data_IF_791794193420
#
_entry.id   IF_791794193420
#
_cell.length_a   1.000
_cell.length_b   1.000
_cell.length_c   1.000
_cell.angle_alpha   90.00
_cell.angle_beta   90.00
_cell.angle_gamma   90.00
#
_symmetry.space_group_name_H-M   'P 1'
#
loop_
_entity.id
_entity.type
_entity.pdbx_description
1 polymer ?
#
# COMPACT_ATOMS: atom_id res chain seq x y z
N UNK A 1 -27.60 26.11 -43.86
CA UNK A 1 -25.36 25.69 -43.98
C UNK A 1 -24.42 26.57 -43.38
N UNK A 2 -24.18 28.11 -43.21
CA UNK A 2 -23.52 28.58 -42.53
C UNK A 2 -23.79 28.78 -41.04
N UNK A 3 -24.98 28.30 -40.98
CA UNK A 3 -25.48 28.61 -38.72
C UNK A 3 -24.73 27.28 -38.46
N UNK A 4 -24.92 25.94 -38.98
CA UNK A 4 -24.75 24.91 -38.48
C UNK A 4 -23.14 24.88 -38.66
N UNK A 5 -22.13 25.25 -39.21
CA UNK A 5 -21.05 25.53 -39.89
C UNK A 5 -20.12 26.45 -38.42
N UNK A 6 -21.41 27.68 -38.29
CA UNK A 6 -21.00 28.40 -36.97
C UNK A 6 -21.26 27.63 -35.65
N UNK A 7 -22.10 26.83 -35.52
CA UNK A 7 -22.49 26.37 -34.22
C UNK A 7 -21.40 25.00 -33.90
N UNK A 8 -21.09 24.17 -35.11
CA UNK A 8 -19.94 23.57 -35.13
C UNK A 8 -18.69 23.83 -34.92
N UNK A 9 -18.26 25.60 -34.85
CA UNK A 9 -16.74 25.77 -34.44
C UNK A 9 -17.20 26.39 -33.17
N UNK A 10 -17.94 26.75 -32.79
CA UNK A 10 -18.38 27.06 -31.43
C UNK A 10 -18.13 26.07 -30.69
N UNK A 11 -18.47 25.02 -31.16
CA UNK A 11 -18.46 23.33 -30.10
C UNK A 11 -17.22 23.10 -29.69
N UNK A 12 -16.69 23.06 -31.34
CA UNK A 12 -15.07 22.83 -30.87
C UNK A 12 -14.51 23.79 -30.05
N UNK A 13 -14.12 24.94 -30.34
CA UNK A 13 -13.52 25.95 -29.78
C UNK A 13 -14.22 25.63 -28.50
N UNK A 14 -15.67 25.80 -27.77
CA UNK A 14 -15.85 25.73 -26.04
C UNK A 14 -14.98 23.99 -26.00
N UNK A 15 -14.63 23.01 -26.35
CA UNK A 15 -14.15 21.81 -26.63
C UNK A 15 -12.66 22.02 -26.61
N UNK A 16 -11.71 22.94 -27.07
CA UNK A 16 -10.64 23.10 -27.14
C UNK A 16 -10.74 24.16 -25.85
N UNK A 17 -11.45 25.29 -25.39
CA UNK A 17 -11.05 25.86 -24.22
C UNK A 17 -11.30 25.04 -23.07
N UNK A 18 -12.47 23.97 -22.74
CA UNK A 18 -12.55 23.18 -22.07
C UNK A 18 -11.52 22.59 -21.77
N UNK A 19 -10.68 21.96 -22.71
CA UNK A 19 -9.30 20.79 -23.05
C UNK A 19 -8.13 21.96 -22.41
N UNK A 20 -7.71 22.74 -22.77
CA UNK A 20 -6.56 23.22 -22.30
C UNK A 20 -6.52 24.39 -21.74
N UNK A 21 -7.55 25.59 -21.59
CA UNK A 21 -7.68 26.43 -20.83
C UNK A 21 -8.10 26.11 -19.47
N UNK A 22 -9.30 25.50 -19.28
CA UNK A 22 -9.25 25.28 -18.14
C UNK A 22 -8.62 24.85 -17.52
N UNK A 23 -7.53 23.31 -17.39
CA UNK A 23 -6.71 23.09 -16.68
C UNK A 23 -5.69 24.29 -16.10
N UNK A 24 -5.09 25.02 -17.36
CA UNK A 24 -4.18 26.17 -17.00
C UNK A 24 -4.76 26.77 -16.01
N UNK A 25 -6.30 27.24 -15.79
CA UNK A 25 -6.80 28.58 -14.99
C UNK A 25 -7.00 28.10 -13.34
N UNK A 26 -6.49 26.45 -13.07
CA UNK A 26 -6.44 26.57 -11.57
C UNK A 26 -5.33 26.64 -10.64
N UNK A 27 -5.66 27.55 -9.82
CA UNK A 27 -4.75 27.72 -9.02
C UNK A 27 -4.02 26.53 -8.78
N UNK A 28 -2.79 26.55 -8.54
CA UNK A 28 -1.86 25.19 -8.31
C UNK A 28 -1.35 25.75 -6.68
N UNK A 29 -0.48 27.67 -6.94
CA UNK A 29 0.45 27.57 -6.04
C UNK A 29 -0.38 27.73 -4.75
N UNK A 30 -1.22 27.98 -4.40
CA UNK A 30 -1.80 27.87 -2.91
C UNK A 30 -1.67 26.51 -2.05
N UNK A 31 -1.76 25.42 -2.84
CA UNK A 31 -1.24 23.85 -2.10
C UNK A 31 0.22 23.94 -2.19
N UNK A 32 1.09 25.21 -2.05
CA UNK A 32 2.36 25.39 -1.41
C UNK A 32 2.20 25.18 -0.03
N UNK A 33 1.25 26.08 0.33
CA UNK A 33 0.91 26.20 1.96
C UNK A 33 -0.47 25.92 2.89
N UNK A 34 -1.40 25.91 2.08
CA UNK A 34 -2.89 25.04 2.09
C UNK A 34 -2.79 23.79 2.44
N UNK A 35 -3.63 22.96 2.54
CA UNK A 35 -3.93 21.79 2.28
C UNK A 35 -5.67 21.54 1.80
N UNK A 36 -6.12 21.07 1.20
CA UNK A 36 -7.06 20.71 0.28
C UNK A 36 -8.10 20.37 0.87
N UNK A 37 -9.44 20.69 1.48
CA UNK A 37 -10.75 20.72 2.21
C UNK A 37 -11.25 19.24 1.54
N UNK A 38 -11.36 19.40 0.10
CA UNK A 38 -12.50 18.51 -0.42
C UNK A 38 -12.20 18.84 -2.18
N UNK A 39 -11.76 17.47 -2.19
CA UNK A 39 -11.11 16.84 -3.83
C UNK A 39 -11.93 16.28 -4.45
N UNK A 40 -11.87 16.98 -6.24
CA UNK A 40 -12.82 16.31 -7.12
C UNK A 40 -12.85 14.61 -6.63
N UNK A 41 -12.35 14.09 -6.40
CA UNK A 41 -12.86 12.03 -5.94
C UNK A 41 -13.80 12.12 -4.99
N UNK A 42 -13.53 13.42 -4.10
CA UNK A 42 -14.40 13.38 -2.75
C UNK A 42 -15.67 13.12 -3.19
N UNK A 43 -16.00 14.69 -3.62
CA UNK A 43 -16.88 14.79 -4.46
C UNK A 43 -17.81 14.11 -5.15
N UNK A 44 -17.25 13.52 -6.07
CA UNK A 44 -17.09 12.32 -7.37
C UNK A 44 -18.09 11.21 -6.32
N UNK A 45 -17.37 10.52 -5.17
CA UNK A 45 -17.87 9.99 -4.38
C UNK A 45 -19.29 10.10 -3.46
N UNK A 46 -19.33 11.30 -2.65
CA UNK A 46 -20.39 11.44 -2.46
C UNK A 46 -21.62 11.36 -2.93
N UNK A 47 -21.43 12.23 -4.34
CA UNK A 47 -22.45 11.65 -5.33
C UNK A 47 -23.11 10.41 -6.09
N UNK A 48 -21.56 9.92 -5.79
CA UNK A 48 -22.16 8.18 -6.48
C UNK A 48 -22.70 7.60 -5.30
N UNK A 49 -22.74 7.59 -3.70
CA UNK A 49 -23.26 7.19 -2.29
C UNK A 49 -24.46 7.76 -2.56
N UNK A 50 -24.65 9.30 -2.86
CA UNK A 50 -26.04 9.35 -3.05
C UNK A 50 -26.92 8.59 -4.04
N UNK A 51 -26.55 8.89 -5.11
CA UNK A 51 -27.19 7.96 -6.18
C UNK A 51 -27.35 6.43 -6.23
N UNK A 52 -26.67 6.01 -5.13
CA UNK A 52 -26.20 4.47 -4.49
C UNK A 52 -27.47 4.27 -3.40
N UNK A 53 -28.01 5.76 -2.94
CA UNK A 53 -29.33 5.41 -1.57
C UNK A 53 -27.81 5.01 -0.31
N UNK A 54 -26.78 5.35 -0.02
CA UNK A 54 -25.80 5.07 0.86
C UNK A 54 -25.36 6.35 1.48
N UNK A 55 -25.29 6.05 3.00
CA UNK A 55 -25.00 7.09 3.63
C UNK A 55 -23.57 7.19 4.16
N UNK A 56 -22.33 7.12 3.40
CA UNK A 56 -21.19 7.33 3.75
C UNK A 56 -21.10 8.49 3.96
N UNK A 57 -19.93 8.58 5.21
CA UNK A 57 -19.12 10.21 5.70
C UNK A 57 -17.55 10.11 5.17
N UNK A 58 -17.00 10.75 4.68
CA UNK A 58 -15.73 11.25 4.29
C UNK A 58 -15.07 11.64 5.62
N UNK A 59 -14.15 10.51 5.72
CA UNK A 59 -13.15 10.85 7.27
C UNK A 59 -11.14 11.04 6.51
N UNK A 60 -11.63 12.36 6.95
CA UNK A 60 -10.00 12.73 6.33
C UNK A 60 -9.54 12.73 7.73
N UNK A 61 -7.96 12.85 8.35
CA UNK A 61 -6.98 13.33 9.08
C UNK A 61 -6.06 14.04 8.50
N UNK A 62 -5.46 14.88 8.36
CA UNK A 62 -4.37 15.92 8.01
C UNK A 62 -2.99 15.23 8.56
N UNK A 63 -1.96 14.85 8.05
CA UNK A 63 -0.74 14.61 8.61
C UNK A 63 0.63 15.43 7.61
N UNK A 64 1.44 16.05 8.00
CA UNK A 64 2.33 16.63 7.83
C UNK A 64 3.59 14.72 7.04
N UNK A 65 4.17 14.92 6.35
CA UNK A 65 5.14 13.85 6.00
C UNK A 65 6.00 13.24 6.73
N UNK A 66 6.60 14.05 7.55
CA UNK A 66 7.62 13.52 8.77
C UNK A 66 6.86 13.05 9.72
N UNK A 67 5.72 12.83 9.89
CA UNK A 67 4.45 12.43 10.88
C UNK A 67 3.85 10.72 10.21
N UNK A 68 4.52 10.53 9.29
CA UNK A 68 4.19 9.52 8.25
C UNK A 68 5.39 8.26 8.18
N UNK A 69 4.68 7.27 8.55
CA UNK A 69 5.79 5.87 8.19
C UNK A 69 6.69 6.07 7.49
N UNK A 70 7.83 6.24 7.61
CA UNK A 70 9.34 5.99 6.53
C UNK A 70 8.67 4.69 5.90
N UNK A 71 8.58 3.68 6.41
CA UNK A 71 8.36 2.01 5.98
C UNK A 71 7.10 2.52 5.05
N UNK A 72 6.02 3.09 5.23
CA UNK A 72 4.91 3.60 4.29
C UNK A 72 5.36 4.47 3.38
N UNK A 73 5.90 5.28 3.20
CA UNK A 73 6.34 6.42 2.41
C UNK A 73 7.04 5.39 1.03
N UNK A 74 8.08 4.54 1.69
CA UNK A 74 8.83 3.30 0.50
C UNK A 74 8.09 2.83 0.25
N UNK A 75 7.11 2.22 0.90
CA UNK A 75 6.18 0.76 0.09
C UNK A 75 4.95 1.83 -0.55
N UNK A 76 4.89 2.58 -0.58
CA UNK A 76 3.75 3.44 -1.35
C UNK A 76 4.65 3.46 -2.88
N UNK A 77 5.70 4.21 -2.58
CA UNK A 77 6.75 4.64 -3.84
C UNK A 77 7.35 2.97 -4.73
N UNK A 78 7.36 2.52 -3.73
CA UNK A 78 8.09 0.97 -4.77
C UNK A 78 6.29 0.71 -4.93
N UNK A 79 5.29 0.29 -4.75
CA UNK A 79 3.97 0.20 -5.35
C UNK A 79 3.21 1.03 -6.45
N UNK A 80 3.55 2.11 -6.62
CA UNK A 80 2.66 3.02 -7.32
C UNK A 80 3.84 3.61 -8.33
N UNK A 81 4.85 4.24 -7.46
CA UNK A 81 5.72 5.34 -8.46
C UNK A 81 7.18 5.47 -7.95
N UNK A 82 7.68 4.31 -8.44
CA UNK A 82 9.16 3.97 -7.35
C UNK A 82 10.02 4.85 -8.24
N UNK A 83 10.60 5.48 -9.43
CA UNK A 83 11.32 6.48 -9.88
C UNK A 83 11.11 7.83 -9.53
N UNK A 84 9.57 7.97 -8.37
CA UNK A 84 9.07 9.59 -8.31
C UNK A 84 9.59 10.33 -7.96
N UNK A 85 11.18 10.24 -7.84
CA UNK A 85 12.10 11.40 -7.20
C UNK A 85 13.09 12.04 -8.29
N UNK A 86 13.17 10.64 -9.81
CA UNK A 86 14.01 10.81 -10.70
C UNK A 86 12.90 11.42 -11.68
N UNK A 87 12.03 11.88 -11.78
CA UNK A 87 11.38 12.35 -12.86
C UNK A 87 10.75 13.49 -12.54
N UNK A 88 9.83 14.37 -13.70
CA UNK A 88 9.17 15.33 -13.34
C UNK A 88 7.68 14.87 -13.73
N UNK A 89 6.90 14.84 -12.52
CA UNK A 89 5.69 14.11 -13.22
C UNK A 89 5.35 12.59 -14.16
N UNK A 90 6.49 11.90 -15.25
CA UNK A 90 6.00 11.14 -15.94
C UNK A 90 7.40 10.23 -15.85
N UNK A 91 7.20 8.90 -15.78
CA UNK A 91 7.63 7.81 -15.87
C UNK A 91 7.80 7.47 -17.18
N UNK A 92 8.18 7.78 -17.92
CA UNK A 92 8.73 7.18 -19.72
C UNK A 92 8.63 5.91 -19.93
N UNK A 93 9.71 5.22 -19.08
CA UNK A 93 9.92 3.70 -18.93
C UNK A 93 8.83 2.99 -18.25
N UNK A 94 7.96 3.70 -17.36
CA UNK A 94 6.87 2.70 -16.85
C UNK A 94 5.51 2.81 -18.05
N UNK A 95 5.53 3.82 -18.35
CA UNK A 95 4.62 3.99 -19.27
C UNK A 95 4.93 2.72 -20.54
N UNK A 96 6.12 3.12 -21.32
CA UNK A 96 6.64 2.09 -22.55
C UNK A 96 6.11 0.18 -22.49
N UNK A 97 6.93 0.23 -20.84
CA UNK A 97 6.67 -1.06 -20.16
C UNK A 97 4.90 -1.26 -19.99
N UNK A 98 3.92 -0.29 -19.43
CA UNK A 98 3.02 -0.69 -19.54
C UNK A 98 2.21 -0.76 -21.02
N UNK A 99 2.42 -0.24 -21.84
CA UNK A 99 2.08 -0.69 -23.22
C UNK A 99 2.31 -1.55 -23.93
N UNK A 100 3.30 -2.01 -23.36
CA UNK A 100 4.20 -3.51 -24.11
C UNK A 100 3.39 -4.62 -23.66
N UNK A 101 3.54 -4.46 -21.58
CA UNK A 101 2.79 -5.50 -21.41
C UNK A 101 1.03 -5.58 -21.88
N UNK A 102 0.28 -4.53 -22.17
CA UNK A 102 -1.19 -4.46 -22.67
C UNK A 102 -1.17 -5.11 -23.83
N UNK A 103 -0.11 -4.69 -25.01
CA UNK A 103 -0.49 -5.57 -26.52
C UNK A 103 -0.19 -6.68 -26.07
N UNK A 104 0.94 -7.48 -25.15
CA UNK A 104 0.86 -8.61 -25.12
C UNK A 104 -0.09 -9.26 -24.25
N UNK A 105 -0.86 -8.54 -23.53
CA UNK A 105 -2.18 -8.98 -22.81
C UNK A 105 -3.61 -9.24 -23.75
N UNK A 106 -3.36 -8.37 -24.62
CA UNK A 106 -4.54 -7.88 -25.75
C UNK A 106 -5.61 -7.33 -24.77
N UNK A 107 -5.49 -6.36 -23.53
CA UNK A 107 -6.37 -6.03 -22.89
C UNK A 107 -5.68 -4.70 -21.89
N UNK A 108 -6.10 -3.72 -22.15
CA UNK A 108 -5.47 -2.77 -20.53
C UNK A 108 -5.70 -3.20 -19.28
N UNK A 109 -4.76 -3.58 -18.71
CA UNK A 109 -4.04 -4.12 -17.54
C UNK A 109 -3.93 -3.43 -16.83
N UNK A 110 -3.06 -3.04 -17.51
CA UNK A 110 -1.24 -2.40 -16.67
C UNK A 110 -1.18 -0.86 -16.73
N UNK A 111 -1.26 0.00 -15.04
CA UNK A 111 -1.34 1.53 -15.33
C UNK A 111 0.18 2.08 -15.50
N UNK A 112 0.20 2.67 -16.05
CA UNK A 112 2.28 3.75 -16.19
C UNK A 112 2.05 5.29 -15.51
N UNK A 113 0.78 5.19 -14.76
CA UNK A 113 -0.06 6.31 -14.12
C UNK A 113 1.49 6.48 -12.93
N UNK A 114 2.14 7.76 -12.81
CA UNK A 114 3.09 8.26 -11.50
C UNK A 114 2.08 8.40 -10.06
N UNK A 115 2.49 9.09 -9.51
CA UNK A 115 2.10 9.61 -7.78
C UNK A 115 1.46 10.88 -8.72
N UNK A 116 2.21 12.27 -8.91
CA UNK A 116 2.16 13.51 -9.59
C UNK A 116 0.76 13.25 -10.41
N UNK A 117 0.71 12.17 -11.30
CA UNK A 117 -0.52 11.95 -12.00
C UNK A 117 -1.59 11.89 -11.79
N UNK A 118 -1.55 10.87 -10.34
CA UNK A 118 -2.69 10.07 -9.20
C UNK A 118 -3.33 11.44 -8.40
N UNK A 119 -2.27 12.30 -8.19
CA UNK A 119 -2.38 13.84 -7.17
C UNK A 119 -3.57 14.53 -8.50
N UNK A 120 -2.90 14.36 -9.51
CA UNK A 120 -3.97 15.69 -10.29
C UNK A 120 -5.17 15.58 -10.36
N UNK A 121 -5.18 13.82 -10.66
CA UNK A 121 -6.42 13.22 -10.96
C UNK A 121 -7.60 13.68 -9.80
N UNK A 122 -6.78 12.97 -8.68
CA UNK A 122 -7.41 13.10 -7.17
C UNK A 122 -8.14 14.48 -6.75
N UNK A 123 -7.09 15.10 -7.17
CA UNK A 123 -7.96 16.69 -6.73
C UNK A 123 -8.57 17.38 -7.46
N UNK A 124 -8.48 17.17 -8.99
CA UNK A 124 -8.99 18.31 -9.54
C UNK A 124 -9.95 17.76 -11.05
N UNK A 125 -9.62 16.37 -11.25
CA UNK A 125 -10.79 15.98 -12.37
C UNK A 125 -11.45 14.80 -11.67
N UNK A 126 -12.43 14.29 -12.27
CA UNK A 126 -13.50 13.06 -11.69
C UNK A 126 -12.99 11.47 -12.50
N UNK A 127 -13.32 10.61 -11.85
CA UNK A 127 -12.67 9.23 -12.55
C UNK A 127 -12.67 8.74 -14.03
N UNK A 128 -13.67 9.51 -14.79
CA UNK A 128 -14.20 9.69 -15.77
C UNK A 128 -12.51 8.99 -16.47
N UNK A 129 -13.30 8.22 -17.47
CA UNK A 129 -12.30 7.31 -18.41
C UNK A 129 -12.49 7.91 -19.99
N UNK A 130 -12.17 9.03 -20.15
CA UNK A 130 -12.12 9.96 -21.15
C UNK A 130 -10.64 10.51 -21.91
N UNK A 131 -10.34 10.24 -23.01
CA UNK A 131 -9.29 11.08 -23.17
C UNK A 131 -9.51 12.52 -23.06
N UNK A 132 -9.66 13.35 -23.26
CA UNK A 132 -9.76 14.74 -23.06
C UNK A 132 -9.12 15.13 -21.76
N UNK A 133 -9.84 14.32 -20.11
CA UNK A 133 -9.54 14.37 -19.01
C UNK A 133 -8.42 13.59 -19.03
N UNK A 134 -7.43 12.79 -19.77
CA UNK A 134 -6.15 12.41 -19.59
C UNK A 134 -5.27 13.51 -20.19
N UNK A 135 -5.86 14.37 -21.12
CA UNK A 135 -4.79 15.64 -21.59
C UNK A 135 -4.96 16.61 -20.10
N UNK A 136 -6.03 16.79 -19.89
CA UNK A 136 -6.22 18.11 -18.62
C UNK A 136 -5.15 16.76 -17.46
N UNK A 137 -5.13 15.93 -16.84
CA UNK A 137 -4.47 15.22 -16.13
C UNK A 137 -3.03 15.63 -16.38
N UNK A 138 -2.54 15.88 -17.58
CA UNK A 138 -1.02 15.92 -18.11
C UNK A 138 -0.74 17.08 -17.39
N UNK A 139 -1.88 18.33 -18.39
CA UNK A 139 -1.48 19.71 -17.92
C UNK A 139 -1.28 19.90 -16.59
N UNK A 140 -2.43 19.50 -15.75
CA UNK A 140 -2.22 19.65 -14.38
C UNK A 140 -1.43 18.76 -13.76
N UNK A 141 -0.42 17.72 -13.62
CA UNK A 141 0.67 17.41 -13.65
C UNK A 141 1.80 17.86 -13.73
N UNK A 142 2.11 18.18 -15.27
CA UNK A 142 3.26 19.17 -15.30
C UNK A 142 3.48 20.52 -14.32
N UNK A 143 1.98 21.38 -13.86
CA UNK A 143 2.37 22.55 -13.11
C UNK A 143 1.76 21.91 -12.27
N UNK A 144 1.88 20.66 -11.59
CA UNK A 144 1.90 20.59 -10.01
C UNK A 144 4.00 19.86 -9.81
N UNK A 145 4.40 19.66 -10.92
CA UNK A 145 5.64 19.24 -10.69
C UNK A 145 6.41 20.57 -10.67
N UNK A 146 6.33 21.76 -11.85
CA UNK A 146 6.67 22.72 -11.69
C UNK A 146 6.76 23.73 -10.66
N UNK A 147 5.40 23.53 -9.70
CA UNK A 147 5.39 24.15 -8.75
C UNK A 147 5.57 23.50 -7.16
N UNK A 148 5.41 22.55 -7.19
CA UNK A 148 5.61 22.13 -5.81
C UNK A 148 6.35 21.09 -5.66
N UNK A 149 7.76 21.13 -4.17
CA UNK A 149 8.67 20.32 -4.36
C UNK A 149 7.69 18.57 -4.06
N UNK A 150 8.66 17.69 -4.55
CA UNK A 150 8.46 16.85 -4.56
C UNK A 150 8.19 16.02 -3.02
N UNK A 151 8.38 16.04 -1.91
CA UNK A 151 7.68 15.67 -0.92
C UNK A 151 6.52 16.55 -0.78
N UNK A 152 6.30 17.96 -0.87
CA UNK A 152 4.82 18.38 -1.08
C UNK A 152 3.63 17.37 -1.54
N UNK A 153 4.50 17.27 -3.09
CA UNK A 153 3.59 16.46 -4.12
C UNK A 153 3.13 15.08 -3.15
N UNK A 154 3.72 14.22 -2.49
CA UNK A 154 3.62 13.26 -1.98
C UNK A 154 3.35 13.10 -0.71
N UNK A 155 3.32 13.67 0.45
CA UNK A 155 2.88 14.56 1.13
C UNK A 155 1.02 14.95 0.63
N UNK A 156 0.20 15.53 0.35
CA UNK A 156 -0.67 15.95 -0.98
C UNK A 156 -1.24 14.29 -1.16
N UNK A 157 -0.48 13.66 -2.20
CA UNK A 157 -0.90 12.00 -2.27
C UNK A 157 -1.49 11.48 -1.45
N UNK A 158 -0.88 11.33 -0.03
CA UNK A 158 -1.21 10.47 1.15
C UNK A 158 -1.75 10.80 1.71
N UNK A 159 -2.41 12.22 1.82
CA UNK A 159 -3.52 12.91 2.34
C UNK A 159 -4.79 12.88 1.57
N UNK A 160 -4.75 12.87 0.33
CA UNK A 160 -5.98 12.50 -0.27
C UNK A 160 -6.34 11.38 -1.17
N UNK A 161 -5.38 10.39 -1.14
CA UNK A 161 -5.61 9.38 -1.45
C UNK A 161 -6.83 8.67 -1.25
N UNK A 162 -7.93 8.25 -1.77
CA UNK A 162 -8.77 6.83 -1.33
C UNK A 162 -8.03 5.81 -1.06
N UNK A 163 -8.44 5.18 0.51
CA UNK A 163 -7.70 4.40 1.00
C UNK A 163 -8.61 2.98 1.43
N UNK A 164 -10.03 3.31 1.36
CA UNK A 164 -11.50 2.40 1.85
C UNK A 164 -12.52 3.45 1.56
N UNK A 165 -13.83 2.66 1.73
CA UNK A 165 -15.34 3.38 1.24
C UNK A 165 -15.27 4.50 2.67
N UNK A 166 -15.35 6.16 1.87
CA UNK A 166 -15.43 7.16 3.36
C UNK A 166 -13.71 6.90 3.02
N UNK A 167 -12.89 6.39 3.12
CA UNK A 167 -11.59 6.88 4.26
C UNK A 167 -10.53 7.12 3.20
N UNK A 168 -10.19 8.57 3.53
CA UNK A 168 -9.29 9.61 2.52
C UNK A 168 -8.30 10.05 3.56
N UNK A 169 -6.65 10.03 3.01
CA UNK A 169 -5.88 9.88 3.79
C UNK A 169 -5.50 9.30 4.33
N UNK A 170 -3.75 8.83 4.50
CA UNK A 170 -3.16 7.89 5.41
C UNK A 170 -3.16 7.55 6.66
N UNK A 171 -3.56 8.59 7.36
CA UNK A 171 -3.95 9.07 9.02
C UNK A 171 -5.12 7.83 9.42
N UNK A 172 -6.57 8.61 8.40
CA UNK A 172 -7.53 7.79 8.62
C UNK A 172 -7.76 6.15 8.41
N UNK A 173 -6.74 5.97 7.12
CA UNK A 173 -6.43 4.86 6.65
C UNK A 173 -5.73 3.63 7.98
N UNK A 174 -4.67 4.53 8.58
CA UNK A 174 -3.86 3.63 9.67
C UNK A 174 -4.96 3.75 10.53
N UNK A 175 -5.50 4.30 10.94
CA UNK A 175 -6.50 4.29 12.50
C UNK A 175 -7.99 3.09 12.25
N UNK A 176 -8.50 3.53 10.64
CA UNK A 176 -9.38 2.80 10.84
C UNK A 176 -9.21 1.04 10.94
N UNK A 177 -7.94 0.84 9.81
CA UNK A 177 -7.76 -0.61 9.68
C UNK A 177 -6.98 -1.10 10.73
N UNK A 178 -5.49 -0.04 11.85
CA UNK A 178 -4.38 -1.02 12.12
C UNK A 178 -4.59 -0.52 14.00
N UNK A 179 -5.86 0.81 14.04
CA UNK A 179 -6.05 1.16 15.32
C UNK A 179 -5.18 2.34 15.71
N UNK A 180 -4.09 2.57 15.50
CA UNK A 180 -2.88 3.61 15.40
C UNK A 180 -2.89 4.35 14.24
N UNK A 181 -1.67 5.41 14.73
CA UNK A 181 -1.34 7.06 13.89
C UNK A 181 -0.58 6.11 12.73
N UNK A 182 -0.38 6.53 11.73
CA UNK A 182 0.44 6.47 10.54
C UNK A 182 1.61 6.46 10.72
N UNK A 183 2.19 7.19 12.14
CA UNK A 183 3.81 6.74 11.68
C UNK A 183 4.25 5.88 12.45
N UNK A 184 2.96 5.11 13.14
CA UNK A 184 3.43 3.28 13.82
C UNK A 184 2.95 2.28 13.03
N UNK A 185 3.17 2.88 11.30
CA UNK A 185 2.95 1.41 10.67
C UNK A 185 4.35 1.14 10.42
N UNK A 186 4.16 -0.78 10.87
CA UNK A 186 5.19 -1.53 10.37
C UNK A 186 5.40 -1.52 8.80
N UNK A 187 6.79 -1.95 8.49
CA UNK A 187 7.00 -2.45 7.40
C UNK A 187 5.60 -3.68 6.81
N UNK A 188 5.61 -4.35 7.16
CA UNK A 188 4.04 -5.13 6.81
C UNK A 188 2.60 -4.56 6.66
N UNK A 189 2.42 -4.19 7.57
CA UNK A 189 1.32 -3.04 7.60
C UNK A 189 1.14 -2.01 6.15
N UNK A 190 2.75 -1.39 6.24
CA UNK A 190 3.10 -0.73 5.45
C UNK A 190 3.01 -1.43 3.78
N UNK A 191 3.45 -2.12 3.44
CA UNK A 191 3.48 -2.85 2.57
C UNK A 191 1.95 -3.32 2.17
N UNK A 192 0.95 -4.20 3.19
CA UNK A 192 -0.79 -4.39 2.88
C UNK A 192 -1.21 -3.07 2.74
N UNK A 193 -1.19 -1.65 3.10
CA UNK A 193 -1.72 -0.42 3.01
C UNK A 193 -1.50 -0.06 0.82
N UNK A 194 -0.25 -0.34 0.65
CA UNK A 194 0.33 -0.03 -0.67
C UNK A 194 -0.11 -0.86 -1.49
N UNK A 195 -0.36 -2.06 -1.08
CA UNK A 195 -1.00 -2.86 -1.97
C UNK A 195 -2.38 -3.05 -2.49
N UNK A 196 -3.03 -2.45 -1.90
CA UNK A 196 -4.53 -2.14 -1.65
C UNK A 196 -4.66 -1.15 -2.29
N UNK A 197 -3.85 0.09 -2.51
CA UNK A 197 -3.84 1.80 -3.48
C UNK A 197 -4.43 1.31 -4.95
N UNK A 198 -4.15 0.50 -5.76
CA UNK A 198 -5.02 0.20 -6.88
C UNK A 198 -6.43 0.33 -6.71
N UNK A 199 -6.88 -0.27 -5.88
CA UNK A 199 -8.25 -0.45 -5.99
C UNK A 199 -9.30 -0.84 -4.49
N UNK A 200 -9.02 0.56 -3.81
CA UNK A 200 -9.03 0.70 -2.41
C UNK A 200 -10.77 -0.02 -1.73
N UNK A 201 -11.55 -0.11 -2.54
CA UNK A 201 -12.72 0.07 -2.86
C UNK A 201 -12.95 -1.84 -2.56
N UNK A 202 -12.16 -2.42 -3.75
CA UNK A 202 -12.88 -3.87 -3.71
C UNK A 202 -11.82 -4.40 -2.62
N UNK A 203 -10.55 -3.84 -2.50
CA UNK A 203 -9.47 -4.51 -1.66
C UNK A 203 -9.19 -4.30 -0.07
N UNK A 204 -9.41 -5.24 1.16
CA UNK A 204 -9.10 -5.20 2.00
C UNK A 204 -7.98 -4.71 2.82
N UNK A 205 -7.06 -4.47 3.26
CA UNK A 205 -5.86 -4.89 3.68
C UNK A 205 -5.45 -5.41 5.39
N UNK A 206 -6.74 -5.58 6.14
CA UNK A 206 -7.19 -6.48 6.90
C UNK A 206 -7.59 -7.63 6.45
N UNK A 207 -8.09 -8.05 5.32
CA UNK A 207 -8.52 -9.26 5.24
C UNK A 207 -7.87 -9.52 3.92
N UNK A 208 -6.70 -9.92 3.43
CA UNK A 208 -6.34 -9.61 2.08
C UNK A 208 -6.35 -11.04 1.17
N UNK A 209 -7.09 -10.33 0.32
CA UNK A 209 -7.58 -11.74 -0.51
C UNK A 209 -5.78 -12.18 -1.18
N UNK A 210 -5.86 -13.06 -2.12
CA UNK A 210 -4.70 -13.92 -2.21
C UNK A 210 -3.77 -13.44 -3.46
N UNK A 211 -4.41 -11.97 -3.99
CA UNK A 211 -3.71 -11.36 -4.77
C UNK A 211 -3.17 -10.14 -3.97
N UNK A 212 -3.59 -9.57 -3.08
CA UNK A 212 -3.33 -8.92 -1.96
C UNK A 212 -2.04 -8.99 -1.18
N UNK A 213 -2.51 -10.11 -0.89
CA UNK A 213 -1.22 -10.86 -0.42
C UNK A 213 -0.06 -10.77 -0.77
N UNK A 214 0.05 -11.61 -2.10
CA UNK A 214 1.13 -11.24 -2.93
C UNK A 214 1.77 -10.40 -3.28
N UNK A 215 0.73 -9.20 -3.52
CA UNK A 215 1.86 -7.99 -3.71
C UNK A 215 2.43 -7.32 -2.67
N UNK A 216 1.30 -7.41 -1.34
CA UNK A 216 1.73 -6.94 -0.35
C UNK A 216 3.28 -7.67 0.52
N UNK A 217 3.53 -9.22 -0.35
CA UNK A 217 4.99 -9.95 -0.09
C UNK A 217 5.90 -9.68 -1.11
N UNK A 218 5.56 -9.23 -1.80
CA UNK A 218 6.45 -8.59 -2.64
C UNK A 218 7.24 -7.05 -2.80
N UNK A 219 6.22 -6.28 -2.14
CA UNK A 219 6.61 -5.00 -1.29
C UNK A 219 7.55 -5.08 -0.47
N UNK A 220 7.06 -5.79 0.34
CA UNK A 220 7.89 -6.07 1.75
C UNK A 220 8.94 -6.75 1.26
N UNK A 221 9.43 -7.76 0.42
CA UNK A 221 10.44 -8.57 0.08
C UNK A 221 11.47 -6.91 -0.94
N UNK A 222 11.02 -6.64 -1.70
CA UNK A 222 11.85 -5.51 -2.21
C UNK A 222 12.44 -4.56 -1.31
N UNK A 223 11.52 -3.92 -0.23
CA UNK A 223 12.03 -3.41 0.84
C UNK A 223 13.26 -3.87 2.01
N UNK A 224 12.85 -5.15 1.84
CA UNK A 224 14.04 -6.02 2.73
C UNK A 224 14.84 -5.70 1.98
N UNK A 225 15.45 -6.19 0.71
CA UNK A 225 16.21 -6.11 -0.59
C UNK A 225 17.11 -5.11 -0.44
N UNK A 226 16.26 -3.85 -0.17
CA UNK A 226 17.16 -2.29 -0.20
C UNK A 226 17.71 -1.96 0.92
N UNK A 227 17.63 -2.94 1.98
CA UNK A 227 17.90 -2.37 3.20
C UNK A 227 17.10 -1.26 3.64
N UNK A 228 15.81 -0.97 3.12
CA UNK A 228 14.53 -0.39 4.44
C UNK A 228 14.31 -0.57 5.63
N UNK A 229 14.18 -2.37 5.28
CA UNK A 229 14.28 -2.89 6.93
C UNK A 229 15.36 -3.10 7.39
N UNK A 230 15.81 -2.70 8.87
CA UNK A 230 16.62 -3.62 9.01
C UNK A 230 16.16 -4.77 9.98
N UNK A 231 16.36 -5.89 9.70
CA UNK A 231 16.49 -7.74 10.24
C UNK A 231 16.70 -6.84 11.77
N UNK A 232 15.73 -6.79 12.70
CA UNK A 232 16.06 -7.41 14.04
C UNK A 232 16.58 -8.17 14.39
N UNK A 233 18.17 -8.21 14.55
CA UNK A 233 18.58 -9.49 14.72
C UNK A 233 18.01 -9.74 16.20
N UNK A 234 17.07 -10.64 15.69
CA UNK A 234 16.70 -11.42 16.81
C UNK A 234 17.77 -12.52 17.76
N UNK A 235 18.72 -11.85 18.15
CA UNK A 235 19.33 -13.19 19.16
C UNK A 235 18.42 -14.06 19.55
N UNK A 236 19.00 -15.32 18.38
CA UNK A 236 18.34 -16.49 19.18
C UNK A 236 19.28 -16.63 20.70
N UNK A 237 18.15 -15.97 21.69
CA UNK A 237 18.78 -16.66 23.10
C UNK A 237 18.49 -18.19 23.16
N UNK A 238 19.46 -18.81 22.58
CA UNK A 238 20.06 -20.08 23.25
C UNK A 238 19.63 -20.37 24.69
N UNK A 239 18.31 -20.18 24.34
CA UNK A 239 17.64 -20.44 25.79
C UNK A 239 16.89 -21.51 25.68
N UNK A 240 17.86 -22.58 26.29
CA UNK A 240 18.13 -24.12 27.27
C UNK A 240 17.54 -25.06 26.00
N UNK A 241 17.84 -25.96 25.57
CA UNK A 241 17.77 -27.44 25.65
C UNK A 241 17.56 -27.76 26.97
N UNK A 242 16.16 -27.96 26.79
CA UNK A 242 15.64 -29.03 28.13
C UNK A 242 16.46 -29.81 28.36
N UNK A 243 17.12 -29.63 29.82
CA UNK A 243 17.98 -30.55 30.88
C UNK A 243 16.95 -31.60 30.96
N UNK A 244 17.54 -33.14 30.71
CA UNK A 244 16.82 -34.09 31.27
C UNK A 244 16.60 -33.96 32.49
N UNK A 245 15.37 -34.03 32.67
CA UNK A 245 14.36 -34.27 33.95
C UNK A 245 15.03 -35.62 34.60
N UNK A 246 16.32 -35.38 35.41
CA UNK A 246 16.01 -36.54 36.68
C UNK A 246 15.32 -37.12 37.46
N UNK A 247 14.29 -38.24 36.46
CA UNK A 247 13.27 -38.72 37.16
C UNK A 247 12.90 -40.15 36.03
N UNK A 248 13.53 -40.57 36.34
CA UNK A 248 13.24 -42.34 36.74
C UNK A 248 14.31 -43.23 36.39
N UNK A 249 15.19 -43.30 37.51
CA UNK A 249 16.08 -44.01 37.42
C UNK A 249 15.39 -45.50 37.92
N UNK A 250 14.21 -45.83 37.04
CA UNK A 250 14.04 -47.40 37.30
C UNK A 250 15.32 -48.30 36.84
N UNK A 251 15.81 -48.73 38.13
CA UNK A 251 16.82 -49.91 38.37
C UNK A 251 16.91 -51.06 37.21
N UNK A 252 17.20 -50.86 36.14
CA UNK A 252 16.96 -52.45 35.83
C UNK A 252 18.43 -53.05 36.14
N UNK A 253 17.99 -54.22 36.91
CA UNK A 253 18.88 -54.86 37.69
C UNK A 253 19.56 -55.82 36.05
N UNK A 254 20.89 -55.64 36.26
CA UNK A 254 21.58 -56.59 34.85
C UNK A 254 21.53 -58.02 35.25
N UNK A 255 21.00 -58.76 33.91
CA UNK A 255 20.57 -60.48 34.70
C UNK A 255 21.68 -61.06 35.00
N UNK A 256 22.91 -60.40 34.92
CA UNK A 256 24.05 -61.35 35.31
C UNK A 256 24.00 -60.78 37.11
N UNK A 257 23.28 -60.14 37.77
CA UNK A 257 23.22 -59.46 39.29
C UNK A 257 21.99 -60.61 39.51
N UNK A 258 20.90 -60.87 38.74
CA UNK A 258 19.80 -61.52 39.07
C UNK A 258 20.63 -63.22 39.69
N UNK A 259 21.40 -63.69 38.69
CA UNK A 259 22.07 -64.79 38.51
C UNK A 259 22.95 -64.81 40.06
N UNK A 260 23.35 -63.44 40.27
CA UNK A 260 24.47 -63.62 41.81
C UNK A 260 23.56 -63.73 43.20
N UNK A 261 22.53 -62.99 43.08
CA UNK A 261 21.41 -62.74 44.36
C UNK A 261 20.61 -64.48 44.33
N UNK A 262 20.31 -64.87 43.22
CA UNK A 262 19.83 -66.42 43.31
C UNK A 262 20.68 -67.52 43.44
N UNK A 263 22.16 -67.84 43.64
CA UNK A 263 23.11 -68.36 44.20
C UNK A 263 23.40 -68.22 45.32
N UNK A 264 22.88 -67.09 45.92
CA UNK A 264 22.87 -66.66 47.08
C UNK A 264 21.69 -67.15 48.64
N UNK A 265 21.03 -67.31 48.14
CA UNK A 265 19.63 -67.31 48.25
C UNK A 265 19.75 -69.19 48.50
N UNK A 266 20.53 -69.84 47.28
CA UNK A 266 20.84 -71.44 47.16
C UNK A 266 21.68 -72.07 48.65
N UNK A 267 22.26 -70.91 49.13
CA UNK A 267 23.38 -71.44 50.23
C UNK A 267 23.44 -71.29 51.29
N UNK A 268 22.05 -70.73 51.99
CA UNK A 268 21.43 -70.17 53.21
C UNK A 268 20.71 -71.50 53.45
N UNK A 269 19.84 -72.01 52.45
CA UNK A 269 19.15 -73.11 52.87
C UNK A 269 19.60 -74.39 52.83
N UNK A 270 20.86 -74.30 53.18
CA UNK A 270 21.32 -75.96 53.21
C UNK A 270 22.28 -76.46 54.80
N UNK A 271 21.63 -74.82 55.60
CA UNK A 271 22.30 -75.28 57.32
C UNK A 271 21.19 -75.11 57.98
N UNK A 272 19.69 -75.55 57.43
CA UNK A 272 18.92 -76.25 58.82
C UNK A 272 18.57 -77.49 58.16
N UNK A 273 18.95 -78.45 57.70
CA UNK A 273 18.46 -79.88 58.64
C UNK A 273 19.37 -81.01 58.29
#
# INVERSE_FOLDING_TARGET
MKILKTLIAILFLIIFLYTFIYPMLIPISYLKKENPKMTAMMKYRLKQWEREGKKVKIKQIWVPLNKISPYLKKAVLIAEDDKFYYHEGFDLDAIMLAIEKNIKAGKLKYGGSTISQQLAKNLFLSPSKNPIRKIQEAIITFRLEKTLPKNRILELYLNVAEWGEGIFGIEAASRHYFGKPSLELNPWESALLAAVLPNPIKYNPLNPSSYVQKRAKLIYFIMKKRGIIKEEYKEVTEEAEPQPSEENKTEEISPQEQIFQENKTLSENQTTL
#
